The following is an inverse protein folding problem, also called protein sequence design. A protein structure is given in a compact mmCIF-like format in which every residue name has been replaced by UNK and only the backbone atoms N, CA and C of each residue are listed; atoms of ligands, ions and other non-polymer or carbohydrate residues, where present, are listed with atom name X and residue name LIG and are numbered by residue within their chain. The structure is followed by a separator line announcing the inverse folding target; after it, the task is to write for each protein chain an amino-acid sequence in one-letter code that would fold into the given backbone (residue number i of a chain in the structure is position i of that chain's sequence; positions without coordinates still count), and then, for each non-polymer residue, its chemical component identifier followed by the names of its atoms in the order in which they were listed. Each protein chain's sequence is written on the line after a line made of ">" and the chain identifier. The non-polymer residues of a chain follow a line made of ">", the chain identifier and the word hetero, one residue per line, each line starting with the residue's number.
data_IF_056322243909
#
_entry.id   IF_056322243909
#
_cell.length_a   1.000
_cell.length_b   1.000
_cell.length_c   1.000
_cell.angle_alpha   90.00
_cell.angle_beta   90.00
_cell.angle_gamma   90.00
#
_symmetry.space_group_name_H-M   'P 1'
#
loop_
_entity.id
_entity.type
_entity.pdbx_description
1 polymer ?
#
# COMPACT_ATOMS: atom_id res chain seq x y z
N UNK A 1 24.70 69.12 -30.07
CA UNK A 1 23.42 68.49 -29.79
C UNK A 1 22.49 67.87 -29.88
N UNK A 2 22.10 66.87 -30.21
CA UNK A 2 22.26 65.37 -29.31
C UNK A 2 21.93 64.31 -29.92
N UNK A 3 22.57 63.42 -29.80
CA UNK A 3 21.82 62.04 -29.60
C UNK A 3 20.80 60.93 -30.44
N UNK A 4 21.74 59.91 -31.47
CA UNK A 4 20.98 58.85 -32.11
C UNK A 4 20.97 58.10 -30.85
N UNK A 5 19.71 57.37 -31.01
CA UNK A 5 19.69 56.26 -29.82
C UNK A 5 19.53 54.65 -30.46
N UNK A 6 20.20 54.20 -30.17
CA UNK A 6 20.07 52.63 -30.27
C UNK A 6 19.68 52.07 -28.89
N UNK A 7 18.64 51.04 -30.11
CA UNK A 7 18.48 49.36 -29.29
C UNK A 7 17.51 48.97 -28.10
N UNK A 8 16.61 48.57 -28.43
CA UNK A 8 16.12 47.35 -27.28
C UNK A 8 15.08 46.48 -27.97
N UNK A 9 15.54 45.33 -28.65
CA UNK A 9 14.99 44.13 -28.93
C UNK A 9 14.82 43.01 -27.98
N UNK A 10 14.69 43.13 -26.90
CA UNK A 10 14.46 41.94 -25.61
C UNK A 10 13.12 42.15 -24.75
N UNK A 11 11.75 41.69 -25.68
CA UNK A 11 10.86 41.04 -25.18
C UNK A 11 11.30 39.57 -24.87
N UNK A 12 11.74 39.63 -23.76
CA UNK A 12 11.82 38.53 -22.76
C UNK A 12 10.19 37.89 -22.23
N UNK A 13 9.79 36.59 -23.61
CA UNK A 13 8.96 35.87 -23.57
C UNK A 13 8.71 35.29 -21.88
N UNK A 14 7.67 35.64 -21.28
CA UNK A 14 7.22 34.98 -20.54
C UNK A 14 6.71 33.87 -20.82
N UNK A 15 7.47 33.21 -20.80
CA UNK A 15 7.56 31.27 -20.74
C UNK A 15 7.10 30.72 -19.27
N UNK A 16 5.30 30.20 -19.36
CA UNK A 16 4.64 30.21 -18.69
C UNK A 16 5.70 28.67 -18.33
N UNK A 17 6.34 28.23 -16.87
CA UNK A 17 6.86 26.98 -16.78
C UNK A 17 5.36 26.54 -16.38
N UNK A 18 4.37 25.50 -17.37
CA UNK A 18 3.84 24.50 -17.22
C UNK A 18 4.63 23.61 -17.02
N UNK A 19 4.57 23.13 -15.74
CA UNK A 19 5.42 21.64 -15.06
C UNK A 19 4.61 20.57 -15.85
N UNK A 20 5.30 19.62 -16.11
CA UNK A 20 4.56 18.50 -16.90
C UNK A 20 4.09 17.79 -15.89
N UNK A 21 2.82 17.60 -15.58
CA UNK A 21 2.07 16.75 -14.75
C UNK A 21 1.99 15.98 -15.44
N UNK A 22 2.75 14.88 -14.94
CA UNK A 22 3.48 13.46 -15.24
C UNK A 22 1.67 12.66 -15.25
N UNK A 23 1.51 12.99 -16.84
CA UNK A 23 -0.02 11.43 -17.09
C UNK A 23 0.15 10.93 -16.47
N UNK A 24 -0.75 10.32 -15.75
CA UNK A 24 -0.97 8.86 -14.56
C UNK A 24 -1.55 8.11 -15.98
N UNK A 25 -1.33 6.62 -15.99
CA UNK A 25 -1.76 5.80 -16.84
C UNK A 25 -3.17 5.69 -16.64
N UNK A 26 -4.01 5.23 -17.60
CA UNK A 26 -5.51 5.37 -17.48
C UNK A 26 -5.93 4.23 -16.24
N UNK A 27 -4.92 3.37 -16.23
CA UNK A 27 -5.01 1.73 -15.10
C UNK A 27 -5.06 2.49 -13.24
N UNK A 28 -4.49 3.74 -13.40
CA UNK A 28 -3.92 4.31 -11.81
C UNK A 28 -5.52 5.04 -12.31
N UNK A 29 -5.64 5.87 -13.11
CA UNK A 29 -6.87 7.31 -12.68
C UNK A 29 -8.31 6.29 -12.62
N UNK A 30 -8.45 5.41 -13.62
CA UNK A 30 -9.74 4.44 -13.28
C UNK A 30 -9.45 3.70 -11.91
N UNK A 31 -8.39 3.62 -11.18
CA UNK A 31 -8.71 2.82 -9.97
C UNK A 31 -8.87 3.84 -8.85
N UNK A 32 -8.19 5.30 -9.15
CA UNK A 32 -8.03 6.04 -8.26
C UNK A 32 -9.65 6.40 -8.50
N UNK A 33 -10.34 6.94 -9.16
CA UNK A 33 -11.82 7.48 -9.61
C UNK A 33 -12.33 6.17 -8.51
N UNK A 34 -12.86 5.17 -9.03
CA UNK A 34 -13.38 3.83 -8.02
C UNK A 34 -13.55 4.53 -6.88
N UNK A 35 -11.98 4.14 -6.34
CA UNK A 35 -11.89 4.14 -4.66
C UNK A 35 -12.26 5.67 -4.15
N UNK A 36 -12.42 6.75 -4.93
CA UNK A 36 -13.01 7.98 -4.22
C UNK A 36 -14.64 8.14 -4.12
N UNK A 37 -15.00 7.50 -4.97
CA UNK A 37 -16.77 7.28 -5.09
C UNK A 37 -16.92 6.04 -3.72
N UNK A 38 -15.89 4.92 -3.21
CA UNK A 38 -16.22 4.27 -2.43
C UNK A 38 -16.36 4.99 -1.18
N UNK A 39 -17.44 4.68 -0.07
CA UNK A 39 -17.37 4.64 1.23
C UNK A 39 -16.59 4.78 2.01
N UNK A 40 -15.87 5.59 2.79
CA UNK A 40 -14.61 5.23 3.67
C UNK A 40 -15.27 4.66 5.03
N UNK A 41 -15.37 3.51 5.09
CA UNK A 41 -16.35 2.41 6.24
C UNK A 41 -15.69 1.35 6.12
N UNK A 42 -15.41 0.39 6.98
CA UNK A 42 -14.82 -1.38 6.93
C UNK A 42 -16.01 -1.71 5.93
N UNK A 43 -16.75 -1.62 5.75
CA UNK A 43 -17.67 -2.01 4.48
C UNK A 43 -17.18 -2.27 2.87
N UNK A 44 -16.97 -0.45 2.76
CA UNK A 44 -16.26 0.14 1.78
C UNK A 44 -14.91 -0.57 1.40
N UNK A 45 -14.26 -0.91 2.43
CA UNK A 45 -13.08 -1.39 2.32
C UNK A 45 -12.86 -2.71 1.97
N UNK A 46 -13.73 -3.32 1.95
CA UNK A 46 -13.94 -4.91 2.08
C UNK A 46 -14.97 -5.19 0.68
N UNK A 47 -15.45 -3.95 -0.10
CA UNK A 47 -16.20 -4.28 -1.37
C UNK A 47 -17.83 -5.06 -0.74
N UNK A 48 -17.96 -4.39 -0.06
CA UNK A 48 -19.61 -5.08 0.73
C UNK A 48 -19.22 -6.45 0.99
N UNK A 49 -18.01 -6.61 1.67
CA UNK A 49 -17.76 -7.89 2.34
C UNK A 49 -17.30 -7.38 3.99
N UNK A 50 -17.74 -6.25 4.49
CA UNK A 50 -17.31 -6.29 5.75
C UNK A 50 -17.95 -7.17 7.03
N UNK A 51 -18.20 -7.97 7.42
CA UNK A 51 -18.45 -9.32 7.75
C UNK A 51 -16.94 -9.90 7.93
N UNK A 52 -16.47 -10.22 7.07
CA UNK A 52 -15.35 -11.30 7.16
C UNK A 52 -14.22 -10.29 7.71
N UNK A 53 -14.54 -9.21 8.45
CA UNK A 53 -13.29 -8.09 8.80
C UNK A 53 -12.67 -9.17 9.67
N UNK A 54 -13.81 -9.33 10.79
CA UNK A 54 -13.03 -10.20 12.09
C UNK A 54 -12.32 -11.28 12.13
N UNK A 55 -12.97 -12.25 11.08
CA UNK A 55 -12.27 -13.76 10.49
C UNK A 55 -10.53 -13.22 9.43
N UNK A 56 -10.62 -11.86 8.72
CA UNK A 56 -9.50 -11.54 8.32
C UNK A 56 -8.31 -11.20 9.42
N UNK A 57 -8.66 -10.28 10.28
CA UNK A 57 -7.76 -9.88 11.19
C UNK A 57 -7.33 -11.20 12.14
N UNK A 58 -7.96 -11.80 12.77
CA UNK A 58 -7.58 -13.32 13.18
C UNK A 58 -6.91 -14.04 12.69
N UNK A 59 -6.68 -13.88 11.03
CA UNK A 59 -6.06 -15.07 10.24
C UNK A 59 -4.11 -14.28 10.23
N UNK A 60 -4.68 -12.70 10.55
CA UNK A 60 -3.20 -12.24 10.27
C UNK A 60 -2.53 -12.02 11.67
N UNK A 61 -3.31 -12.15 12.73
CA UNK A 61 -2.91 -11.97 13.79
C UNK A 61 -2.13 -13.23 14.40
N UNK A 62 -2.97 -14.67 13.79
CA UNK A 62 -2.03 -15.94 14.00
C UNK A 62 -0.54 -16.14 13.28
N UNK A 63 -0.86 -15.35 11.93
CA UNK A 63 0.26 -15.48 10.78
C UNK A 63 0.98 -14.91 11.50
N UNK A 64 1.59 -13.58 12.28
CA UNK A 64 2.28 -12.35 12.62
C UNK A 64 2.49 -13.50 14.07
N UNK A 65 2.20 -13.37 14.76
CA UNK A 65 2.32 -14.03 15.90
C UNK A 65 3.42 -15.84 15.66
N UNK A 66 3.10 -16.53 14.63
CA UNK A 66 3.97 -17.55 13.92
C UNK A 66 5.31 -16.91 13.23
N UNK A 67 4.74 -15.78 12.68
CA UNK A 67 6.44 -15.03 11.78
C UNK A 67 7.67 -14.37 13.15
N UNK A 68 7.05 -14.57 14.26
CA UNK A 68 7.83 -14.03 15.73
C UNK A 68 8.40 -12.45 15.20
N UNK A 69 8.26 -11.76 14.73
CA UNK A 69 8.59 -10.19 14.50
C UNK A 69 9.16 -10.07 15.86
N UNK A 70 10.62 -9.55 15.52
CA UNK A 70 11.44 -9.28 16.17
C UNK A 70 11.19 -7.85 16.79
N UNK A 71 11.32 -6.70 16.08
CA UNK A 71 10.96 -5.56 16.31
C UNK A 71 9.38 -5.08 16.71
N UNK A 72 9.15 -4.30 17.47
CA UNK A 72 8.06 -4.14 18.08
C UNK A 72 8.04 -1.91 17.80
N UNK A 73 9.20 -1.79 17.56
CA UNK A 73 8.72 -0.15 17.44
C UNK A 73 8.05 0.61 16.09
N UNK A 74 8.07 0.34 15.21
CA UNK A 74 8.14 0.90 14.05
C UNK A 74 7.67 -0.11 12.92
N UNK A 75 5.40 0.08 12.46
CA UNK A 75 5.42 -0.83 11.28
C UNK A 75 4.64 0.33 9.96
N UNK A 76 4.70 0.01 8.62
CA UNK A 76 3.99 0.44 7.74
C UNK A 76 2.93 -0.35 7.27
N UNK A 77 1.60 0.48 7.17
CA UNK A 77 0.64 -0.01 6.71
C UNK A 77 0.41 0.39 5.65
N UNK A 78 0.32 -0.28 4.10
CA UNK A 78 0.85 0.13 2.54
C UNK A 78 -0.87 -0.38 2.21
N UNK A 79 -1.53 0.73 1.06
CA UNK A 79 -2.84 0.74 1.17
C UNK A 79 -3.51 0.70 2.00
N UNK A 80 -3.44 1.57 3.23
CA UNK A 80 -4.27 1.30 4.30
C UNK A 80 -5.81 2.02 4.69
N UNK A 81 -6.63 2.77 3.72
CA UNK A 81 -7.40 2.68 3.24
C UNK A 81 -7.39 3.65 4.60
N UNK A 82 -8.83 3.31 5.18
CA UNK A 82 -9.24 3.76 6.94
C UNK A 82 -8.42 3.51 7.89
N UNK A 83 -7.37 2.77 8.03
CA UNK A 83 -6.77 2.12 8.71
C UNK A 83 -6.99 0.96 9.09
N UNK A 84 -8.37 0.40 8.83
CA UNK A 84 -8.39 -0.97 9.44
C UNK A 84 -7.94 -1.91 9.89
N UNK A 85 -6.52 -2.13 9.31
CA UNK A 85 -5.70 -3.06 9.82
C UNK A 85 -4.45 -2.63 10.27
N UNK A 86 -4.46 -1.05 10.49
CA UNK A 86 -3.38 -0.08 10.92
C UNK A 86 -4.09 -0.78 12.91
N UNK A 87 -5.67 0.01 12.84
CA UNK A 87 -6.32 -0.32 13.77
C UNK A 87 -6.53 -1.41 14.46
N UNK A 88 -6.81 -2.88 14.17
CA UNK A 88 -6.62 -3.56 14.96
C UNK A 88 -5.78 -4.93 14.49
N UNK A 89 -4.89 -4.74 14.17
CA UNK A 89 -3.62 -5.91 14.00
C UNK A 89 -2.11 -5.23 14.34
N UNK A 90 -1.95 -3.77 14.13
CA UNK A 90 -0.53 -3.65 13.57
C UNK A 90 -0.33 -2.70 15.03
N UNK A 91 -1.48 -2.17 15.47
CA UNK A 91 -1.14 -0.77 16.32
C UNK A 91 -1.22 -1.50 18.14
N UNK A 92 -1.91 -2.71 17.99
CA UNK A 92 -1.83 -3.69 19.09
C UNK A 92 -0.49 -4.24 19.13
N UNK A 93 0.56 -4.34 18.62
CA UNK A 93 1.74 -5.38 18.00
C UNK A 93 3.00 -4.08 18.19
N UNK A 94 2.88 -2.58 17.49
CA UNK A 94 3.84 -2.07 17.70
C UNK A 94 3.66 -0.90 18.20
N UNK A 95 4.99 -0.23 18.64
CA UNK A 95 5.09 1.08 19.35
C UNK A 95 3.83 2.29 18.31
N UNK A 96 4.45 2.38 17.01
CA UNK A 96 4.24 3.55 16.36
C UNK A 96 4.14 2.29 14.87
N UNK A 97 2.96 3.20 14.01
CA UNK A 97 2.35 2.70 12.85
C UNK A 97 2.30 4.29 11.86
N UNK A 98 3.10 4.05 10.75
CA UNK A 98 3.08 4.79 9.82
C UNK A 98 2.01 4.23 8.70
N UNK A 99 1.39 4.80 7.82
CA UNK A 99 0.28 4.78 7.13
C UNK A 99 0.44 5.35 5.50
N UNK A 100 0.57 4.45 4.70
CA UNK A 100 0.42 4.83 3.00
C UNK A 100 -0.75 4.76 2.61
N UNK A 101 -1.70 5.39 2.05
CA UNK A 101 -3.00 5.42 1.60
C UNK A 101 -2.92 6.84 0.08
N UNK A 102 -3.46 6.37 -0.95
CA UNK A 102 -3.46 7.40 -1.75
C UNK A 102 -4.97 8.14 -2.02
N UNK A 103 -5.73 7.94 -1.51
CA UNK A 103 -7.08 8.65 -1.10
C UNK A 103 -7.19 9.55 -0.07
N UNK A 104 -7.41 11.05 0.52
CA UNK A 104 -7.04 11.77 0.89
C UNK A 104 -8.47 11.34 2.17
N UNK A 105 -9.98 11.33 1.44
CA UNK A 105 -10.76 11.14 2.43
C UNK A 105 -10.32 9.30 3.40
N UNK A 106 -10.07 8.68 2.40
CA UNK A 106 -9.61 7.31 3.11
C UNK A 106 -7.96 7.76 4.49
N UNK A 107 -7.53 8.77 4.21
CA UNK A 107 -6.44 8.94 4.92
C UNK A 107 -7.01 9.77 6.13
N UNK A 108 -7.93 10.54 5.97
CA UNK A 108 -8.13 11.76 6.89
C UNK A 108 -9.08 10.84 7.88
N UNK A 109 -10.12 9.92 7.42
CA UNK A 109 -10.96 8.15 8.08
C UNK A 109 -9.92 7.79 9.02
N UNK A 110 -8.68 7.50 8.15
CA UNK A 110 -7.81 6.89 9.50
C UNK A 110 -7.00 7.66 10.23
N UNK A 111 -6.89 8.55 10.27
CA UNK A 111 -6.53 9.83 11.36
C UNK A 111 -7.60 9.86 12.47
N UNK A 112 -8.79 9.80 12.19
CA UNK A 112 -9.52 9.45 13.07
C UNK A 112 -9.92 8.52 13.55
N UNK A 113 -10.08 7.42 12.50
CA UNK A 113 -10.27 5.81 13.56
C UNK A 113 -8.95 5.71 14.19
N UNK A 114 -7.95 5.92 13.77
CA UNK A 114 -6.56 5.46 14.74
C UNK A 114 -6.29 6.33 16.06
N UNK A 115 -6.82 7.50 15.84
CA UNK A 115 -6.68 8.56 17.06
C UNK A 115 -7.39 8.84 18.17
N UNK A 116 -8.63 7.95 17.88
CA UNK A 116 -9.98 7.82 18.73
C UNK A 116 -9.58 7.23 20.00
N UNK A 117 -10.14 7.85 21.43
CA UNK A 117 -9.60 7.32 22.56
C UNK A 117 -9.61 6.13 22.98
N UNK A 118 -10.19 4.91 22.28
CA UNK A 118 -9.68 3.40 22.68
C UNK A 118 -8.75 2.77 22.54
N UNK A 119 -7.27 3.31 21.94
CA UNK A 119 -6.68 3.07 22.16
C UNK A 119 -5.25 3.55 22.39
N UNK A 120 -3.78 3.56 22.74
CA UNK A 120 -2.75 4.13 23.35
C UNK A 120 -2.72 5.40 21.95
N UNK A 121 -3.10 6.87 22.23
CA UNK A 121 -3.27 7.80 21.92
C UNK A 121 -2.10 8.06 20.51
N UNK A 122 -1.14 7.45 21.15
CA UNK A 122 0.30 8.41 20.34
C UNK A 122 0.46 7.19 19.83
N UNK A 123 0.19 5.76 19.48
CA UNK A 123 0.44 4.84 18.28
C UNK A 123 0.27 5.13 16.67
N UNK A 124 -0.08 6.21 16.32
CA UNK A 124 -0.25 6.89 15.01
C UNK A 124 0.95 7.49 14.97
N UNK A 125 1.73 7.10 13.83
CA UNK A 125 2.76 7.52 13.36
C UNK A 125 2.45 8.42 11.36
N UNK A 126 3.69 8.99 11.18
CA UNK A 126 3.20 9.03 9.61
C UNK A 126 2.12 8.85 8.68
N UNK A 127 1.48 9.54 8.18
CA UNK A 127 0.13 9.01 7.52
C UNK A 127 0.69 9.86 6.26
N UNK A 128 0.83 9.01 5.16
CA UNK A 128 1.66 9.57 3.75
C UNK A 128 0.51 9.30 2.97
N UNK A 129 -0.26 10.53 2.30
CA UNK A 129 -1.28 10.82 0.91
C UNK A 129 -0.89 10.60 -0.32
N UNK A 130 -0.33 9.30 -0.88
CA UNK A 130 0.66 9.23 -1.72
C UNK A 130 0.52 8.02 -2.25
N UNK A 131 0.21 7.28 -3.97
CA UNK A 131 0.14 6.53 -4.33
C UNK A 131 1.52 5.40 -4.05
N UNK A 132 1.05 4.13 -4.07
CA UNK A 132 2.40 3.06 -3.73
C UNK A 132 3.63 3.13 -5.04
N UNK A 133 2.94 3.31 -6.44
CA UNK A 133 3.93 3.27 -7.15
C UNK A 133 5.30 4.89 -7.27
N UNK A 134 4.57 5.75 -6.15
CA UNK A 134 5.81 6.84 -6.03
C UNK A 134 6.08 7.06 -4.79
N UNK A 135 5.38 5.80 -3.98
CA UNK A 135 5.88 6.31 -2.33
C UNK A 135 7.13 5.35 -2.14
N UNK A 136 7.90 6.04 -1.54
CA UNK A 136 9.45 5.88 -0.72
C UNK A 136 9.50 6.27 0.51
N UNK A 137 9.21 4.91 1.61
CA UNK A 137 9.87 5.36 2.76
C UNK A 137 11.01 5.84 2.91
N UNK A 138 10.48 6.64 4.42
CA UNK A 138 12.30 7.70 4.95
C UNK A 138 12.83 7.27 6.20
N UNK A 139 11.96 5.57 6.60
CA UNK A 139 12.14 5.42 7.96
C UNK A 139 12.34 3.76 7.82
N UNK A 140 13.25 3.11 8.26
CA UNK A 140 13.46 1.48 8.34
C UNK A 140 12.47 0.76 9.40
N UNK A 141 11.86 -0.12 9.52
CA UNK A 141 10.58 -0.66 9.94
C UNK A 141 10.45 -2.17 10.26
N UNK A 142 9.93 -2.38 11.17
CA UNK A 142 10.44 -3.93 12.06
C UNK A 142 9.12 -4.78 11.45
N UNK A 143 8.04 -4.26 10.85
CA UNK A 143 7.72 -4.85 10.02
C UNK A 143 7.16 -3.73 9.04
N UNK A 144 6.51 -4.17 7.66
CA UNK A 144 5.50 -3.43 6.67
C UNK A 144 4.94 -5.03 5.80
N UNK A 145 3.40 -3.98 5.91
CA UNK A 145 2.09 -4.78 6.11
C UNK A 145 2.05 -4.43 4.55
N UNK A 146 1.30 -5.24 3.52
CA UNK A 146 0.63 -4.41 2.21
C UNK A 146 -0.67 -5.72 1.97
N UNK A 147 -1.66 -5.15 1.94
CA UNK A 147 -3.14 -5.92 1.84
C UNK A 147 -4.00 -5.16 1.05
N UNK A 148 -4.29 -5.98 -0.03
CA UNK A 148 -5.51 -5.84 -0.61
C UNK A 148 -5.46 -4.39 -1.46
N UNK A 149 -3.92 -4.60 -2.12
CA UNK A 149 -3.87 -2.95 -2.83
C UNK A 149 -2.90 -3.17 -4.13
N UNK A 150 -1.96 -4.40 -3.70
CA UNK A 150 -0.92 -4.83 -5.13
C UNK A 150 -1.33 -5.25 -5.86
N UNK A 151 -2.77 -5.57 -6.35
CA UNK A 151 -3.59 -5.70 -7.64
C UNK A 151 -3.92 -4.41 -7.98
N UNK A 152 -3.52 -3.03 -7.39
CA UNK A 152 -3.44 -1.68 -7.97
C UNK A 152 -2.16 -1.35 -8.77
N UNK A 153 -1.32 -1.88 -9.08
CA UNK A 153 0.24 -1.83 -9.44
C UNK A 153 0.21 -2.65 -10.33
N UNK A 154 0.51 -2.06 -11.31
CA UNK A 154 1.81 -2.46 -12.23
C UNK A 154 3.23 -3.57 -12.52
N UNK A 155 2.39 -4.49 -12.94
CA UNK A 155 3.88 -5.70 -12.72
C UNK A 155 5.23 -5.13 -12.55
N UNK A 156 6.09 -3.71 -13.47
CA UNK A 156 7.00 -3.49 -13.23
C UNK A 156 7.23 -2.41 -11.88
N UNK A 157 5.81 -1.17 -11.44
CA UNK A 157 5.64 -0.66 -10.33
C UNK A 157 5.72 -1.55 -8.91
N UNK A 158 4.75 -2.85 -9.21
CA UNK A 158 5.33 -3.30 -8.41
C UNK A 158 6.05 -4.12 -7.79
N UNK A 159 7.11 -4.99 -8.63
CA UNK A 159 8.82 -4.56 -8.35
C UNK A 159 9.24 -3.84 -7.50
N UNK A 160 8.94 -2.69 -8.38
CA UNK A 160 10.08 -1.44 -8.46
C UNK A 160 9.50 -1.28 -6.95
N UNK A 161 8.08 -1.19 -6.42
CA UNK A 161 7.79 -1.13 -4.75
C UNK A 161 8.13 -2.16 -3.92
N UNK A 162 8.34 -2.91 -4.07
CA UNK A 162 9.06 -4.35 -3.63
C UNK A 162 10.33 -4.55 -3.30
N UNK A 163 11.21 -4.00 -4.36
CA UNK A 163 12.72 -2.81 -3.85
C UNK A 163 12.58 -1.72 -2.94
N UNK A 164 11.49 -1.00 -3.13
CA UNK A 164 11.85 -0.20 -2.28
C UNK A 164 11.32 -0.30 -0.95
N UNK A 165 10.31 -1.38 -1.00
CA UNK A 165 9.89 -2.05 0.75
C UNK A 165 11.56 -2.18 1.27
N UNK A 166 11.80 -3.44 0.48
CA UNK A 166 13.61 -4.38 1.30
C UNK A 166 13.94 -3.46 1.39
N UNK A 167 14.63 -2.43 0.81
CA UNK A 167 15.47 -1.41 1.40
C UNK A 167 15.51 -0.56 3.02
N UNK A 168 13.86 -0.45 2.95
CA UNK A 168 13.12 -0.09 4.14
C UNK A 168 13.12 -1.05 5.24
N UNK A 169 13.39 -2.27 5.48
CA UNK A 169 13.57 -2.84 6.21
C UNK A 169 14.36 -2.78 7.17
N UNK A 170 13.89 -3.11 8.73
CA UNK A 170 15.47 -3.09 9.61
C UNK A 170 15.76 -4.60 9.59
N UNK A 171 17.19 -4.43 10.00
CA UNK A 171 18.01 -5.91 10.21
C UNK A 171 16.94 -7.20 10.92
N UNK A 172 16.65 -8.32 9.90
CA UNK A 172 15.49 -9.52 10.41
C UNK A 172 13.95 -8.84 10.25
N UNK A 173 13.71 -7.87 10.13
CA UNK A 173 12.43 -7.51 9.80
C UNK A 173 11.76 -8.24 8.57
N UNK A 174 10.36 -8.40 8.74
CA UNK A 174 9.57 -8.78 7.65
C UNK A 174 9.28 -7.69 6.85
N UNK A 175 8.95 -8.00 5.09
CA UNK A 175 7.75 -7.68 4.79
C UNK A 175 6.94 -8.71 4.52
N UNK A 176 5.18 -8.40 4.98
CA UNK A 176 4.35 -9.16 4.82
C UNK A 176 3.55 -8.49 3.77
N UNK A 177 2.67 -9.68 2.86
CA UNK A 177 1.70 -9.16 1.68
C UNK A 177 0.06 -10.18 2.18
N UNK A 178 -0.45 -10.08 2.07
CA UNK A 178 -1.99 -10.28 2.08
C UNK A 178 -2.79 -10.43 0.89
N UNK A 179 -3.24 -10.69 0.08
CA UNK A 179 -3.78 -10.49 -1.24
C UNK A 179 -4.13 -11.77 -1.95
N UNK A 180 -5.33 -11.23 -2.65
CA UNK A 180 -6.45 -11.93 -3.56
C UNK A 180 -5.32 -12.92 -4.86
N UNK A 181 -5.51 -14.23 -4.83
CA UNK A 181 -4.88 -15.08 -5.62
C UNK A 181 -6.08 -15.40 -6.42
N UNK A 182 -5.44 -15.83 -8.12
CA UNK A 182 -5.82 -16.41 -9.20
C UNK A 182 -5.90 -18.17 -8.82
N UNK A 183 -6.94 -18.51 -8.99
CA UNK A 183 -7.50 -19.93 -8.97
C UNK A 183 -6.71 -20.67 -10.31
N UNK A 184 -6.70 -19.52 -11.06
CA UNK A 184 -5.70 -19.50 -12.98
C UNK A 184 -4.30 -19.36 -12.67
N UNK A 185 -3.49 -20.48 -13.67
CA UNK A 185 -2.45 -19.39 -13.93
C UNK A 185 -1.92 -18.05 -14.73
N UNK A 186 -3.44 -17.68 -14.80
CA UNK A 186 -3.14 -16.70 -15.67
C UNK A 186 -3.60 -15.19 -14.66
N UNK A 187 -3.20 -14.11 -14.93
CA UNK A 187 -3.96 -12.73 -14.76
C UNK A 187 -5.36 -12.76 -14.77
N UNK A 188 -6.42 -12.11 -13.98
CA UNK A 188 -7.45 -11.96 -13.96
C UNK A 188 -7.53 -10.19 -13.50
N UNK A 189 -8.26 -9.30 -14.98
CA UNK A 189 -8.54 -8.35 -14.70
C UNK A 189 -10.24 -7.69 -14.23
N UNK A 190 -9.81 -7.07 -13.28
CA UNK A 190 -11.00 -6.25 -12.69
C UNK A 190 -11.41 -4.91 -13.49
N UNK A 191 -12.35 -4.86 -14.29
CA UNK A 191 -12.34 -3.49 -15.21
C UNK A 191 -13.59 -1.98 -14.01
N UNK A 192 -13.67 -3.15 -13.37
CA UNK A 192 -14.48 -1.85 -12.42
C UNK A 192 -13.57 -1.26 -11.45
N UNK A 193 -12.98 -2.13 -10.53
CA UNK A 193 -12.16 -1.46 -9.90
C UNK A 193 -10.32 -0.72 -10.54
N UNK A 194 -10.36 -1.28 -11.23
CA UNK A 194 -9.40 -1.44 -12.06
C UNK A 194 -8.27 -2.27 -11.58
N UNK A 195 -8.16 -3.10 -11.06
CA UNK A 195 -7.25 -4.06 -10.50
C UNK A 195 -6.58 -5.13 -11.41
N UNK A 196 -5.77 -5.81 -10.60
CA UNK A 196 -5.39 -7.20 -11.26
C UNK A 196 -5.23 -8.32 -10.83
N UNK A 197 -5.77 -9.08 -10.30
CA UNK A 197 -6.03 -10.34 -9.65
C UNK A 197 -4.50 -11.48 -10.01
N UNK A 198 -3.59 -11.89 -9.23
CA UNK A 198 -2.62 -12.51 -9.76
C UNK A 198 -2.71 -14.10 -9.21
N UNK A 199 -1.56 -14.87 -10.11
CA UNK A 199 -1.27 -16.30 -9.71
C UNK A 199 -0.79 -16.11 -8.53
N UNK A 200 -0.42 -16.79 -7.58
CA UNK A 200 0.22 -17.05 -6.63
C UNK A 200 2.26 -17.10 -7.04
N UNK A 201 2.22 -17.36 -8.09
CA UNK A 201 3.51 -18.04 -8.59
C UNK A 201 3.97 -16.25 -9.19
N UNK A 202 3.22 -15.74 -9.58
CA UNK A 202 3.35 -14.14 -9.88
C UNK A 202 4.22 -13.29 -8.95
N UNK A 203 3.16 -13.41 -7.65
CA UNK A 203 3.47 -12.47 -6.27
C UNK A 203 5.37 -13.25 -5.53
N UNK A 204 5.25 -14.73 -6.12
CA UNK A 204 6.56 -15.30 -5.80
C UNK A 204 7.83 -14.67 -6.85
N UNK A 205 7.51 -15.01 -7.71
CA UNK A 205 8.75 -14.25 -9.10
C UNK A 205 8.73 -13.06 -8.41
N UNK A 206 7.98 -12.21 -8.44
CA UNK A 206 8.03 -10.34 -8.07
C UNK A 206 8.86 -10.25 -6.75
N UNK A 207 8.65 -11.08 -5.65
CA UNK A 207 9.17 -11.07 -4.52
C UNK A 207 10.75 -11.38 -4.55
N UNK A 208 11.03 -12.58 -5.31
CA UNK A 208 12.53 -13.13 -5.44
C UNK A 208 13.15 -11.62 -6.37
N UNK A 209 12.75 -11.45 -7.41
CA UNK A 209 12.88 -10.75 -8.59
C UNK A 209 13.48 -9.39 -7.73
N UNK A 210 12.87 -8.77 -6.34
CA UNK A 210 12.90 -7.38 -5.94
C UNK A 210 14.15 -8.35 -5.00
N UNK A 211 14.84 -9.03 -4.82
CA UNK A 211 15.64 -9.26 -3.58
C UNK A 211 15.37 -10.19 -2.59
N UNK A 212 13.92 -10.27 -2.12
CA UNK A 212 13.35 -10.89 -1.39
C UNK A 212 13.48 -12.26 -1.02
N UNK A 213 13.59 -13.04 0.48
CA UNK A 213 13.11 -14.82 0.32
C UNK A 213 12.34 -14.72 1.02
N UNK A 214 11.35 -15.78 0.49
CA UNK A 214 10.17 -16.20 1.02
C UNK A 214 10.16 -17.19 2.56
N UNK A 215 9.70 -16.69 3.25
CA UNK A 215 10.13 -17.78 4.92
C UNK A 215 8.89 -18.02 5.41
N UNK A 216 7.47 -17.91 5.04
CA UNK A 216 6.07 -17.98 5.38
C UNK A 216 5.10 -18.06 4.37
N UNK A 217 4.23 -18.75 4.07
CA UNK A 217 3.46 -18.67 3.04
C UNK A 217 2.14 -19.61 3.75
N UNK A 218 0.67 -18.84 3.90
CA UNK A 218 -0.48 -19.44 4.67
C UNK A 218 -1.48 -18.93 4.17
N UNK A 219 -2.26 -19.77 3.15
CA UNK A 219 -3.30 -19.41 2.98
C UNK A 219 -4.26 -19.18 4.00
N UNK A 220 -5.49 -17.99 3.63
CA UNK A 220 -6.50 -17.73 4.76
C UNK A 220 -7.86 -18.25 4.68
N UNK A 221 -7.64 -19.14 5.91
CA UNK A 221 -8.70 -19.75 6.37
C UNK A 221 -10.11 -19.73 7.03
N UNK A 222 -11.25 -20.43 6.73
CA UNK A 222 -12.87 -20.24 7.19
C UNK A 222 -12.89 -18.61 6.36
N UNK A 223 -13.28 -18.19 4.99
CA UNK A 223 -13.41 -17.28 4.13
C UNK A 223 -14.86 -17.91 3.56
N UNK A 224 -15.45 -17.10 3.23
CA UNK A 224 -17.05 -17.72 2.72
C UNK A 224 -16.54 -18.19 1.34
N UNK A 225 -17.37 -19.25 1.01
CA UNK A 225 -17.33 -20.09 -0.77
C UNK A 225 -17.62 -18.96 -1.52
N UNK A 226 -16.80 -18.89 -2.49
CA UNK A 226 -17.31 -18.02 -3.71
C UNK A 226 -15.94 -16.78 -3.75
N UNK A 227 -15.17 -16.65 -3.20
CA UNK A 227 -14.02 -15.33 -2.72
C UNK A 227 -12.49 -16.31 -3.48
N UNK A 228 -11.95 -15.16 -4.19
CA UNK A 228 -10.82 -15.38 -4.68
C UNK A 228 -10.05 -16.29 -3.46
N UNK A 229 -9.36 -17.19 -3.26
CA UNK A 229 -8.70 -17.79 -2.03
C UNK A 229 -7.56 -16.70 -1.68
N UNK A 230 -7.15 -15.77 -0.36
CA UNK A 230 -6.43 -15.29 0.04
C UNK A 230 -5.03 -15.38 0.74
N UNK A 231 -3.88 -15.22 0.39
CA UNK A 231 -2.56 -15.65 0.93
C UNK A 231 -1.97 -14.84 1.62
N UNK A 232 -1.40 -15.23 2.45
CA UNK A 232 -0.38 -14.62 3.27
C UNK A 232 1.26 -14.87 3.44
N UNK A 233 2.02 -13.89 3.10
CA UNK A 233 3.48 -14.40 2.39
C UNK A 233 4.25 -13.43 3.10
N UNK A 234 5.33 -14.09 4.18
CA UNK A 234 6.27 -13.35 5.02
C UNK A 234 7.45 -13.53 4.16
N UNK A 235 7.90 -12.19 4.22
CA UNK A 235 9.54 -12.30 3.66
C UNK A 235 10.27 -11.39 4.48
N UNK A 236 11.74 -12.16 3.93
CA UNK A 236 13.05 -11.14 4.59
C UNK A 236 13.57 -10.86 3.21
N UNK A 237 14.38 -9.67 3.50
CA UNK A 237 15.60 -9.12 2.59
C UNK A 237 16.65 -10.21 2.24
N UNK A 238 17.03 -10.42 0.92
CA UNK A 238 18.10 -11.82 0.71
C UNK A 238 19.41 -10.78 1.05
N UNK A 239 20.04 -11.72 2.23
CA UNK A 239 21.40 -10.70 2.26
C UNK A 239 22.31 -11.15 1.35
#
# INVERSE_FOLDING_TARGET
>A
MGETIEDDPNQSSKTTGTGNAKVLPEFYNKAQKYWSEVPATVNGMLGGLGYINAIDIQGSKIFLRELKVPGKKLALDCGAGIGRVSRNLLMPLFETVDLVEQDAVFAEKARELCTSEAFRSNSLGEVYNLGLQEFSPTHKYDLIWSQWVLGHLTDPDLVLFFRRMRLSLQPNAYFCIKENVSTKSTDIKDDEDSSVTRPLAAYERFLKEAGFRIVRKVRQQNFPKGLFPVYMIGCKSKT
#
